data_IF_352571495069
#
_entry.id   IF_352571495069
#
_cell.length_a   1.000
_cell.length_b   1.000
_cell.length_c   1.000
_cell.angle_alpha   90.00
_cell.angle_beta   90.00
_cell.angle_gamma   90.00
#
_symmetry.space_group_name_H-M   'P 1'
#
loop_
_entity.id
_entity.type
_entity.pdbx_description
1 polymer ?
#
# COMPACT_ATOMS: atom_id res chain seq x y z
N UNK A 1 3.56 -12.13 1.30
CA UNK A 1 3.59 -13.47 1.67
C UNK A 1 2.58 -14.17 2.48
N UNK A 2 2.16 -13.71 3.57
CA UNK A 2 0.63 -14.10 4.33
C UNK A 2 -0.41 -14.14 3.38
N UNK A 3 -0.91 -13.56 2.73
CA UNK A 3 -1.68 -13.39 2.01
C UNK A 3 -2.08 -13.91 0.12
N UNK A 4 -0.75 -14.27 0.01
CA UNK A 4 -0.89 -15.33 -1.19
C UNK A 4 -0.58 -16.53 -0.96
N UNK A 5 -0.19 -16.99 0.64
CA UNK A 5 -0.52 -18.03 0.92
C UNK A 5 -1.81 -18.83 1.84
N UNK A 6 -2.45 -17.63 1.96
CA UNK A 6 -3.86 -17.82 2.39
C UNK A 6 -4.38 -18.45 0.99
N UNK A 7 -4.44 -17.09 0.09
CA UNK A 7 -4.98 -17.32 -1.21
C UNK A 7 -4.62 -19.18 -1.96
N UNK A 8 -3.92 -20.13 -1.33
CA UNK A 8 -3.35 -21.57 -1.99
C UNK A 8 -2.12 -21.08 -2.89
N UNK A 9 -1.25 -20.48 -3.00
CA UNK A 9 -0.26 -20.03 -3.90
C UNK A 9 1.06 -20.27 -2.66
N UNK A 10 1.79 -21.25 -3.38
CA UNK A 10 3.12 -21.65 -2.92
C UNK A 10 4.12 -20.49 -3.14
N UNK A 11 5.05 -19.67 -2.36
CA UNK A 11 6.17 -18.81 -2.54
C UNK A 11 7.69 -19.59 -2.22
N UNK A 12 7.80 -19.34 -3.34
CA UNK A 12 9.66 -20.19 -3.53
C UNK A 12 10.37 -19.50 -1.90
N UNK A 13 11.25 -20.22 -1.70
CA UNK A 13 12.07 -19.64 -0.41
C UNK A 13 13.31 -18.58 -0.76
N UNK A 14 13.30 -18.47 -1.62
CA UNK A 14 13.97 -17.12 -1.60
C UNK A 14 13.22 -15.68 -1.80
N UNK A 15 12.06 -15.76 -2.83
CA UNK A 15 11.26 -14.79 -1.83
C UNK A 15 10.96 -14.68 -0.65
N UNK A 16 10.23 -15.83 -0.13
CA UNK A 16 10.34 -15.65 1.69
C UNK A 16 11.20 -14.94 2.44
N UNK A 17 12.81 -15.36 1.53
CA UNK A 17 14.30 -14.84 2.93
C UNK A 17 14.36 -13.41 2.41
N UNK A 18 14.19 -13.17 1.59
CA UNK A 18 13.99 -11.54 0.52
C UNK A 18 12.83 -10.53 1.71
N UNK A 19 11.96 -11.38 1.51
CA UNK A 19 10.72 -10.62 2.56
C UNK A 19 11.18 -10.38 4.21
N UNK A 20 11.47 -11.74 4.49
CA UNK A 20 12.32 -11.80 6.00
C UNK A 20 13.23 -10.31 6.04
N UNK A 21 13.65 -10.09 5.25
CA UNK A 21 14.90 -9.24 5.43
C UNK A 21 14.73 -7.78 5.10
N UNK A 22 13.62 -7.92 4.65
CA UNK A 22 12.95 -6.37 3.95
C UNK A 22 12.36 -6.03 5.32
N UNK A 23 11.62 -7.12 6.23
CA UNK A 23 10.99 -6.91 7.68
C UNK A 23 11.51 -6.43 8.61
N UNK A 24 13.24 -6.84 8.48
CA UNK A 24 14.07 -6.77 9.78
C UNK A 24 14.41 -5.62 9.48
N UNK A 25 14.79 -5.14 8.35
CA UNK A 25 15.02 -3.59 8.10
C UNK A 25 13.86 -2.78 8.55
N UNK A 26 13.25 -3.09 8.36
CA UNK A 26 12.00 -1.94 8.97
C UNK A 26 11.84 -1.81 10.73
N UNK A 27 12.24 -3.21 11.02
CA UNK A 27 11.89 -3.00 12.52
C UNK A 27 12.99 -2.25 13.14
N UNK A 28 14.34 -2.23 12.26
CA UNK A 28 15.25 -1.72 12.82
C UNK A 28 15.52 -0.13 12.59
N UNK A 29 14.71 0.19 11.10
CA UNK A 29 14.65 1.53 10.97
C UNK A 29 13.72 2.08 12.35
N UNK A 30 12.62 1.72 12.29
CA UNK A 30 12.10 1.93 13.27
C UNK A 30 12.39 2.02 14.92
N UNK A 31 12.92 0.87 15.71
CA UNK A 31 13.71 1.01 16.51
C UNK A 31 14.76 2.46 16.42
N UNK A 32 15.38 2.67 15.76
CA UNK A 32 16.70 3.39 15.39
C UNK A 32 16.36 5.37 15.77
N UNK A 33 14.62 5.30 14.82
CA UNK A 33 13.83 6.28 14.88
C UNK A 33 13.11 6.12 16.33
N UNK A 34 12.68 5.28 17.23
CA UNK A 34 12.12 5.54 18.42
C UNK A 34 13.20 5.72 19.23
N UNK A 35 14.50 5.27 19.53
CA UNK A 35 15.73 5.49 20.27
C UNK A 35 16.07 6.80 20.30
N UNK A 36 16.18 7.68 19.20
CA UNK A 36 16.53 9.09 19.29
C UNK A 36 15.11 10.07 18.66
N UNK A 37 13.96 9.87 18.67
CA UNK A 37 13.01 10.31 18.95
C UNK A 37 13.03 11.72 20.39
N UNK A 38 13.09 12.74 20.04
CA UNK A 38 12.90 13.86 21.50
C UNK A 38 11.84 13.57 22.18
N UNK A 39 10.90 13.17 21.66
CA UNK A 39 9.32 12.55 21.90
C UNK A 39 9.40 12.09 23.10
N UNK A 40 8.58 12.81 23.76
CA UNK A 40 7.86 12.62 25.20
C UNK A 40 6.70 11.61 25.08
N UNK A 41 6.52 11.47 24.24
CA UNK A 41 5.11 10.30 23.25
C UNK A 41 5.05 8.92 23.95
N UNK A 42 4.55 8.69 24.77
CA UNK A 42 4.03 7.00 25.26
C UNK A 42 4.25 6.00 24.40
N UNK A 43 5.23 5.10 24.54
CA UNK A 43 5.43 3.89 23.26
C UNK A 43 4.05 3.35 23.33
N UNK A 44 2.92 3.39 23.66
CA UNK A 44 1.92 3.03 24.02
C UNK A 44 0.96 3.07 22.90
N UNK A 45 1.13 4.97 22.56
CA UNK A 45 0.08 5.50 22.24
C UNK A 45 0.75 5.94 20.83
N UNK A 46 2.17 5.78 20.51
CA UNK A 46 2.60 5.06 19.04
C UNK A 46 2.64 4.06 18.24
N UNK A 47 2.44 2.93 19.37
CA UNK A 47 2.13 1.53 19.08
C UNK A 47 0.70 1.62 18.37
N UNK A 48 -0.66 2.00 19.50
CA UNK A 48 -1.75 1.86 19.24
C UNK A 48 -2.23 2.87 18.13
N UNK A 49 -2.00 4.13 17.72
CA UNK A 49 -2.18 5.02 16.65
C UNK A 49 -1.41 5.23 15.69
N UNK A 50 -0.15 4.42 15.48
CA UNK A 50 0.78 4.57 14.34
C UNK A 50 1.08 3.04 14.02
N UNK A 51 1.62 2.52 15.02
CA UNK A 51 1.95 0.92 14.28
C UNK A 51 1.18 0.08 13.19
N UNK A 52 0.05 -0.15 14.58
CA UNK A 52 -1.02 -1.04 14.49
C UNK A 52 -1.87 -0.94 13.24
N UNK A 53 -2.52 0.62 12.78
CA UNK A 53 -2.81 1.03 11.86
C UNK A 53 -2.34 1.00 10.60
N UNK A 54 -0.76 1.28 10.48
CA UNK A 54 -0.07 0.89 9.23
C UNK A 54 0.28 -0.34 9.08
N UNK A 55 0.54 -1.39 9.88
CA UNK A 55 0.27 -2.63 9.43
C UNK A 55 -0.58 -2.91 9.08
N UNK A 56 -2.06 -2.75 9.91
CA UNK A 56 -3.58 -3.15 9.17
C UNK A 56 -3.61 -2.85 8.12
N UNK A 57 -3.25 -1.59 7.48
CA UNK A 57 -2.90 -0.94 6.29
C UNK A 57 -2.19 -1.73 5.33
N UNK A 58 -1.56 -2.43 5.67
CA UNK A 58 -0.13 -3.64 5.32
C UNK A 58 -0.34 -4.60 4.84
N UNK A 59 -2.15 -5.08 5.36
CA UNK A 59 -3.23 -6.00 4.98
C UNK A 59 -3.97 -5.90 3.90
N UNK A 60 -4.70 -4.62 4.33
CA UNK A 60 -5.47 -3.95 3.52
C UNK A 60 -5.33 -4.05 1.80
N UNK A 61 -3.99 -3.61 1.92
CA UNK A 61 -3.67 -3.13 0.29
C UNK A 61 -3.42 -4.32 -0.49
N UNK A 62 -2.57 -5.03 -0.14
CA UNK A 62 -2.10 -6.34 -0.99
C UNK A 62 -3.79 -7.28 -0.82
N UNK A 63 -4.45 -7.02 -0.08
CA UNK A 63 -6.03 -8.43 -0.11
C UNK A 63 -6.95 -7.36 -1.03
N UNK A 64 -6.84 -5.76 -1.23
CA UNK A 64 -7.73 -5.30 -2.04
C UNK A 64 -7.20 -5.71 -3.66
N UNK A 65 -6.21 -5.47 -3.62
CA UNK A 65 -5.00 -5.76 -4.93
C UNK A 65 -5.53 -7.01 -5.45
N UNK A 66 -5.06 -8.06 -4.53
CA UNK A 66 -5.85 -9.51 -4.92
C UNK A 66 -7.22 -9.49 -5.07
N UNK A 67 -8.15 -9.05 -4.56
CA UNK A 67 -9.43 -9.43 -4.90
C UNK A 67 -9.43 -8.88 -6.41
N UNK A 68 -9.30 -7.62 -6.93
CA UNK A 68 -9.67 -7.15 -7.76
C UNK A 68 -8.87 -7.76 -9.05
N UNK A 69 -7.65 -8.28 -9.10
CA UNK A 69 -7.51 -9.28 -9.96
C UNK A 69 -7.94 -10.45 -10.04
N UNK A 70 -7.87 -11.20 -9.25
CA UNK A 70 -8.96 -12.19 -9.25
C UNK A 70 -10.86 -11.81 -10.10
N UNK A 71 -11.03 -11.06 -9.15
CA UNK A 71 -12.26 -10.85 -9.96
C UNK A 71 -12.19 -10.12 -11.77
N UNK A 72 -11.08 -9.90 -12.14
CA UNK A 72 -10.53 -9.71 -13.32
C UNK A 72 -10.60 -11.08 -14.14
N UNK A 73 -10.24 -12.43 -13.62
CA UNK A 73 -9.99 -13.86 -14.05
C UNK A 73 -10.93 -14.78 -13.88
N UNK A 74 -10.44 -15.77 -15.10
CA UNK A 74 -11.44 -17.23 -14.92
C UNK A 74 -12.19 -17.46 -13.01
N UNK A 75 -13.12 -17.62 -12.90
CA UNK A 75 -13.47 -17.98 -11.29
C UNK A 75 -12.77 -19.28 -11.13
N UNK A 76 -12.26 -19.38 -10.05
CA UNK A 76 -11.70 -20.30 -9.40
C UNK A 76 -12.29 -21.73 -8.08
N UNK A 77 -12.61 -22.44 -8.25
CA UNK A 77 -13.24 -23.80 -7.58
C UNK A 77 -12.58 -23.35 -5.68
N UNK A 78 -11.56 -21.99 -5.74
CA UNK A 78 -11.10 -21.84 -4.20
C UNK A 78 -12.22 -21.54 -3.21
N UNK A 79 -12.01 -22.04 -2.14
CA UNK A 79 -13.45 -21.91 -1.41
C UNK A 79 -13.31 -20.26 -0.64
N UNK A 80 -12.22 -19.58 -0.52
CA UNK A 80 -12.30 -18.27 -1.00
C UNK A 80 -12.24 -17.15 -2.04
N UNK A 81 -11.63 -17.72 -3.00
CA UNK A 81 -11.84 -17.28 -4.28
C UNK A 81 -13.19 -17.43 -4.76
N UNK A 82 -14.03 -18.22 -4.79
CA UNK A 82 -15.56 -18.50 -5.29
C UNK A 82 -16.88 -17.20 -5.19
N UNK A 83 -16.39 -16.54 -3.73
CA UNK A 83 -16.98 -15.90 -2.93
C UNK A 83 -16.67 -13.91 -3.42
N UNK A 84 -15.82 -14.15 -4.68
CA UNK A 84 -15.06 -13.11 -5.14
C UNK A 84 -16.02 -12.65 -6.93
N UNK A 85 -16.37 -11.40 -6.96
CA UNK A 85 -16.91 -11.49 -7.86
C UNK A 85 -16.89 -11.22 -9.13
N UNK A 86 -17.13 -11.62 -10.36
CA UNK A 86 -16.82 -11.81 -11.44
C UNK A 86 -16.92 -10.53 -12.29
N UNK A 87 -16.00 -9.83 -12.89
CA UNK A 87 -16.10 -9.14 -13.11
C UNK A 87 -15.53 -8.71 -14.94
N UNK A 88 -16.72 -9.22 -15.79
CA UNK A 88 -16.42 -9.45 -17.09
C UNK A 88 -16.73 -8.08 -18.29
N UNK A 89 -17.24 -7.27 -17.15
CA UNK A 89 -17.19 -6.11 -18.21
C UNK A 89 -15.94 -5.10 -18.79
N UNK A 90 -15.48 -4.89 -20.47
CA UNK A 90 -15.44 -4.36 -20.99
C UNK A 90 -14.90 -3.04 -20.45
N UNK A 91 -15.49 -2.07 -18.86
CA UNK A 91 -15.09 -1.02 -18.64
C UNK A 91 -13.54 -1.60 -17.64
N UNK A 92 -13.84 -2.80 -17.18
CA UNK A 92 -12.89 -3.30 -15.90
C UNK A 92 -11.55 -3.42 -16.73
N UNK A 93 -11.57 -3.71 -17.88
CA UNK A 93 -9.91 -3.08 -18.46
C UNK A 93 -9.34 -2.05 -18.67
N UNK A 94 -9.83 -1.15 -18.30
CA UNK A 94 -9.56 -0.01 -18.10
C UNK A 94 -8.78 0.23 -16.63
N UNK A 95 -7.54 0.51 -16.82
CA UNK A 95 -6.54 1.39 -15.08
C UNK A 95 -7.55 2.17 -14.55
N UNK A 96 -7.80 3.01 -15.00
CA UNK A 96 -8.63 4.10 -14.57
C UNK A 96 -10.35 3.87 -13.89
N UNK A 97 -10.76 2.67 -14.47
CA UNK A 97 -11.84 2.38 -14.04
C UNK A 97 -11.34 1.47 -12.77
N UNK A 98 -10.63 0.85 -12.45
CA UNK A 98 -10.08 0.17 -11.71
C UNK A 98 -9.58 1.15 -10.12
N UNK A 99 -8.84 2.03 -10.55
CA UNK A 99 -8.57 3.10 -9.45
C UNK A 99 -9.77 3.91 -8.91
N UNK A 100 -10.45 4.23 -9.88
CA UNK A 100 -12.33 5.01 -9.89
C UNK A 100 -13.08 3.70 -8.75
N UNK A 101 -13.09 2.38 -9.09
CA UNK A 101 -13.78 1.10 -7.93
C UNK A 101 -13.32 1.09 -6.89
N UNK A 102 -11.92 0.88 -6.80
CA UNK A 102 -10.98 0.71 -5.75
C UNK A 102 -11.46 2.16 -4.25
N UNK A 103 -11.29 3.54 -5.08
CA UNK A 103 -11.49 4.45 -4.44
C UNK A 103 -12.96 5.08 -4.03
N UNK A 104 -13.98 4.86 -4.88
CA UNK A 104 -15.48 4.57 -4.17
C UNK A 104 -15.60 3.40 -3.46
N UNK A 105 -14.98 2.16 -3.49
CA UNK A 105 -15.32 1.41 -2.71
C UNK A 105 -14.63 1.68 -1.37
N UNK A 106 -13.46 2.40 -1.05
CA UNK A 106 -13.29 3.37 0.14
C UNK A 106 -14.28 4.11 0.54
N UNK A 107 -14.86 4.48 0.11
CA UNK A 107 -15.62 5.71 0.44
C UNK A 107 -16.59 5.41 2.07
N UNK A 108 -17.32 4.53 2.07
CA UNK A 108 -17.91 4.13 3.41
C UNK A 108 -16.74 3.84 4.51
N UNK A 109 -15.70 3.80 4.96
CA UNK A 109 -14.51 3.70 5.18
C UNK A 109 -14.24 4.53 5.88
N UNK A 110 -13.56 5.92 5.10
CA UNK A 110 -13.61 7.36 4.55
C UNK A 110 -14.51 8.37 5.20
N UNK A 111 -16.02 7.56 5.19
CA UNK A 111 -17.01 8.77 5.65
C UNK A 111 -17.24 8.10 7.31
N UNK A 112 -16.94 6.97 7.35
CA UNK A 112 -17.02 6.72 9.05
C UNK A 112 -15.67 7.12 9.79
N UNK A 113 -14.65 6.73 9.76
CA UNK A 113 -13.37 7.43 9.39
C UNK A 113 -12.99 9.20 10.17
N UNK A 114 -13.84 10.09 9.35
CA UNK A 114 -14.01 11.24 9.15
C UNK A 114 -15.06 11.52 10.23
N UNK A 115 -16.28 11.35 10.25
CA UNK A 115 -17.26 11.18 11.73
C UNK A 115 -16.49 10.68 13.24
N UNK A 116 -15.52 9.98 13.12
CA UNK A 116 -14.92 9.31 14.52
C UNK A 116 -13.55 10.36 14.89
N UNK A 117 -12.55 10.72 13.52
CA UNK A 117 -11.39 11.76 14.23
C UNK A 117 -12.06 12.98 13.97
N UNK A 118 -12.87 13.28 13.04
CA UNK A 118 -13.28 14.70 12.96
C UNK A 118 -12.11 15.66 13.10
N UNK A 119 -11.66 15.91 12.11
CA UNK A 119 -10.57 16.35 11.79
C UNK A 119 -10.72 17.78 11.44
N UNK A 120 -9.31 18.75 11.59
CA UNK A 120 -10.18 20.46 11.85
C UNK A 120 -10.22 21.03 10.41
N UNK A 121 -10.11 22.00 10.45
CA UNK A 121 -10.41 22.40 8.63
C UNK A 121 -9.16 22.65 8.07
N UNK A 122 -9.38 22.04 6.41
CA UNK A 122 -8.10 22.21 5.79
C UNK A 122 -7.78 23.68 5.48
N UNK A 123 -6.79 24.00 5.26
CA UNK A 123 -6.31 25.06 4.75
C UNK A 123 -5.95 25.25 3.26
N UNK A 124 -6.46 25.98 2.08
CA UNK A 124 -6.33 26.19 0.55
C UNK A 124 -4.61 25.60 0.54
N UNK A 125 -3.96 25.92 0.85
CA UNK A 125 -2.25 24.86 0.18
C UNK A 125 -1.95 23.78 0.97
N UNK A 126 -2.83 23.60 1.83
CA UNK A 126 -3.00 21.80 2.60
C UNK A 126 -4.19 20.78 1.62
N UNK A 127 -5.08 21.58 0.85
CA UNK A 127 -6.15 21.09 -0.15
C UNK A 127 -5.74 20.91 -1.27
N UNK A 128 -4.60 22.38 -1.48
CA UNK A 128 -3.90 22.04 -3.38
C UNK A 128 -2.84 20.42 -3.12
N UNK A 129 -2.09 20.29 -1.50
CA UNK A 129 -1.07 20.01 -1.90
C UNK A 129 -2.07 17.90 -1.97
N UNK A 130 -2.84 18.09 -1.17
CA UNK A 130 -3.77 16.92 -1.35
C UNK A 130 -4.06 16.54 -2.40
N UNK A 131 -4.65 17.59 -2.93
CA UNK A 131 -5.11 17.22 -4.56
C UNK A 131 -4.08 17.03 -5.43
N UNK A 132 -2.45 17.52 -5.15
CA UNK A 132 -1.43 17.00 -6.01
C UNK A 132 -1.03 15.25 -5.96
N UNK A 133 -1.21 15.41 -4.23
CA UNK A 133 -0.73 13.54 -4.30
C UNK A 133 -1.81 13.13 -4.79
N UNK A 134 -3.17 13.19 -4.57
CA UNK A 134 -4.26 12.39 -4.76
C UNK A 134 -4.01 11.97 -6.47
N UNK A 135 -3.70 13.21 -7.27
CA UNK A 135 -3.92 13.28 -8.58
C UNK A 135 -2.60 12.34 -9.10
N UNK A 136 -1.32 12.37 -8.78
CA UNK A 136 0.12 12.18 -8.93
C UNK A 136 0.13 10.57 -8.66
N UNK A 137 0.10 10.74 -7.40
CA UNK A 137 -0.04 8.56 -6.67
C UNK A 137 -1.03 8.28 -6.59
N UNK A 138 -2.37 8.57 -6.66
CA UNK A 138 -3.83 8.22 -6.26
C UNK A 138 -4.22 7.75 -7.53
N UNK A 139 -4.33 8.61 -8.71
CA UNK A 139 -4.91 8.34 -9.49
C UNK A 139 -3.88 7.57 -11.15
N UNK A 140 -2.86 8.70 -11.18
CA UNK A 140 -1.52 8.16 -12.38
C UNK A 140 -0.83 6.69 -11.88
N UNK A 141 -0.16 7.10 -10.89
CA UNK A 141 1.17 6.01 -10.41
C UNK A 141 -0.23 4.88 -9.75
N UNK A 142 -0.96 4.97 -9.49
CA UNK A 142 -1.78 3.87 -9.38
C UNK A 142 -2.69 2.66 -10.37
N UNK A 143 -2.89 3.95 -11.43
CA UNK A 143 -3.03 3.16 -12.96
C UNK A 143 -1.96 2.53 -13.47
N UNK A 144 -1.15 3.09 -13.78
CA UNK A 144 0.43 2.83 -14.07
C UNK A 144 0.88 1.32 -13.66
N UNK A 145 0.46 1.15 -11.81
CA UNK A 145 0.39 -0.28 -11.33
C UNK A 145 -0.49 -1.11 -11.40
N UNK A 146 -1.77 -0.55 -11.17
CA UNK A 146 -2.85 -1.88 -11.74
C UNK A 146 -2.69 -2.40 -13.17
N UNK A 147 -2.36 -1.33 -14.25
CA UNK A 147 -1.92 -2.05 -15.68
C UNK A 147 -0.62 -3.14 -15.56
N UNK A 148 -0.02 -2.13 -15.30
CA UNK A 148 1.16 -3.58 -15.23
C UNK A 148 0.42 -5.19 -14.39
N UNK A 149 0.09 -4.92 -12.88
CA UNK A 149 -0.28 -5.55 -12.31
C UNK A 149 -1.38 -7.06 -12.88
N UNK A 150 -1.90 -6.12 -14.22
CA UNK A 150 -3.07 -6.92 -14.67
C UNK A 150 -2.56 -7.53 -15.72
N UNK A 151 -1.14 -7.23 -16.36
CA UNK A 151 -0.71 -8.09 -17.74
C UNK A 151 0.48 -9.28 -16.81
N UNK A 152 0.68 -9.19 -15.63
CA UNK A 152 0.96 -10.32 -14.94
C UNK A 152 0.10 -11.76 -15.51
N UNK A 153 0.69 -12.70 -15.41
CA UNK A 153 -0.08 -13.99 -15.63
C UNK A 153 0.51 -15.02 -15.05
N UNK A 154 0.97 -14.82 -13.78
CA UNK A 154 1.39 -15.46 -12.48
C UNK A 154 1.43 -14.78 -11.37
N UNK A 155 1.37 -15.56 -10.10
CA UNK A 155 1.66 -14.73 -8.59
C UNK A 155 2.92 -14.48 -8.35
N UNK A 156 3.96 -14.77 -9.21
CA UNK A 156 5.40 -14.50 -9.01
C UNK A 156 5.32 -13.37 -9.59
N UNK A 157 4.91 -12.76 -10.95
CA UNK A 157 4.53 -11.90 -11.86
C UNK A 157 4.24 -10.24 -11.10
N UNK A 158 2.83 -10.90 -10.39
CA UNK A 158 2.54 -10.05 -9.36
C UNK A 158 3.17 -9.44 -8.10
N UNK A 159 3.65 -10.76 -7.56
CA UNK A 159 4.80 -10.27 -6.58
C UNK A 159 5.62 -9.63 -6.43
N UNK A 160 6.04 -9.33 -8.30
CA UNK A 160 6.98 -8.77 -8.60
C UNK A 160 6.75 -7.61 -9.03
N UNK A 161 5.82 -6.99 -9.62
CA UNK A 161 4.83 -5.71 -10.11
C UNK A 161 5.43 -5.28 -8.22
N UNK A 162 4.27 -5.92 -7.16
CA UNK A 162 4.25 -5.21 -6.09
C UNK A 162 5.82 -4.93 -5.74
N UNK A 163 6.42 -5.50 -5.56
CA UNK A 163 7.77 -5.33 -5.11
C UNK A 163 8.13 -4.36 -5.05
N UNK A 164 7.78 -3.80 -6.33
CA UNK A 164 8.16 -2.26 -7.06
C UNK A 164 7.63 -0.99 -6.52
N UNK A 165 7.26 -1.54 -5.88
CA UNK A 165 6.32 -0.05 -4.72
C UNK A 165 7.55 0.38 -3.31
N UNK A 166 8.26 -0.88 -3.14
CA UNK A 166 9.24 -0.98 -2.22
C UNK A 166 10.23 0.13 -2.58
N UNK A 167 10.47 0.77 -4.23
CA UNK A 167 11.29 1.50 -4.38
C UNK A 167 10.83 3.11 -4.54
N UNK A 168 9.44 3.66 -4.30
CA UNK A 168 8.87 4.54 -4.01
C UNK A 168 9.40 5.05 -2.53
N UNK A 169 10.18 4.30 -1.47
CA UNK A 169 10.21 4.77 -0.58
C UNK A 169 12.25 5.63 -0.93
N UNK A 170 12.62 5.02 -1.70
CA UNK A 170 14.25 5.70 -2.64
C UNK A 170 13.98 6.94 -3.08
N UNK A 171 12.78 6.89 -4.14
CA UNK A 171 12.87 8.19 -4.96
C UNK A 171 12.05 9.14 -3.51
N UNK A 172 11.24 8.91 -2.73
CA UNK A 172 10.33 9.53 -1.42
C UNK A 172 12.15 10.58 -0.75
N UNK A 173 13.01 9.69 -0.17
CA UNK A 173 13.97 10.12 0.32
C UNK A 173 14.74 10.95 -0.24
N UNK A 174 15.14 10.57 -1.55
CA UNK A 174 15.81 11.18 -3.03
C UNK A 174 15.18 12.69 -3.10
N UNK A 175 14.10 12.40 -3.10
CA UNK A 175 13.04 13.73 -3.45
C UNK A 175 12.86 14.72 -2.14
N UNK A 176 13.16 13.96 -1.11
CA UNK A 176 13.11 14.87 0.11
C UNK A 176 14.75 15.85 0.08
N UNK A 177 15.36 14.89 -0.23
CA UNK A 177 17.16 15.89 -0.12
C UNK A 177 17.01 17.19 -1.39
N UNK A 178 16.28 16.42 -2.26
CA UNK A 178 16.43 17.65 -3.53
C UNK A 178 15.47 19.07 -3.12
N UNK A 179 14.33 18.38 -3.15
CA UNK A 179 13.06 19.58 -3.36
C UNK A 179 12.70 19.89 -1.90
N UNK A 180 12.83 19.26 -0.56
CA UNK A 180 12.69 19.97 1.03
C UNK A 180 14.17 20.17 1.77
N UNK A 181 15.25 19.94 1.19
CA UNK A 181 16.44 19.89 1.75
C UNK A 181 16.57 18.81 3.02
N UNK A 182 15.44 18.23 3.00
CA UNK A 182 15.86 16.99 3.79
C UNK A 182 17.54 16.78 4.56
N UNK A 183 17.87 16.58 5.95
CA UNK A 183 19.19 16.06 5.63
C UNK A 183 19.56 14.33 5.28
N UNK A 184 20.06 14.13 4.69
CA UNK A 184 20.92 12.60 4.29
C UNK A 184 21.38 12.02 5.51
N UNK A 185 20.03 10.74 5.50
CA UNK A 185 20.19 9.51 6.56
C UNK A 185 21.19 9.45 6.82
N UNK A 186 21.59 9.04 8.53
CA UNK A 186 22.92 9.21 8.99
C UNK A 186 23.04 7.34 8.68
N UNK A 187 24.68 7.23 7.82
CA UNK A 187 24.46 5.58 7.23
C UNK A 187 25.05 5.18 8.36
N UNK A 188 25.46 5.24 9.52
CA UNK A 188 25.33 4.88 10.87
C UNK A 188 24.82 5.90 11.87
N UNK A 189 24.20 5.53 12.97
CA UNK A 189 24.36 6.21 13.86
C UNK A 189 23.85 5.08 15.05
#
# INVERSE_FOLDING_TARGET
MIILGLLGERLGAATIGTSLLIFLGIILTNIGEGLHSPSSTPLSVLLLYGALPALAAGFCFPIGNQMLWYATRTPSDHAWRRHIPHLTQALIASPLHKVWLLSVGSLPFWVILALWVQPPTLSISQAFNALLVALFAGVIATSVFLLARSQANNSGQVAAVDATQATEVIFSLIGGMILLGTPMPPILS
#
